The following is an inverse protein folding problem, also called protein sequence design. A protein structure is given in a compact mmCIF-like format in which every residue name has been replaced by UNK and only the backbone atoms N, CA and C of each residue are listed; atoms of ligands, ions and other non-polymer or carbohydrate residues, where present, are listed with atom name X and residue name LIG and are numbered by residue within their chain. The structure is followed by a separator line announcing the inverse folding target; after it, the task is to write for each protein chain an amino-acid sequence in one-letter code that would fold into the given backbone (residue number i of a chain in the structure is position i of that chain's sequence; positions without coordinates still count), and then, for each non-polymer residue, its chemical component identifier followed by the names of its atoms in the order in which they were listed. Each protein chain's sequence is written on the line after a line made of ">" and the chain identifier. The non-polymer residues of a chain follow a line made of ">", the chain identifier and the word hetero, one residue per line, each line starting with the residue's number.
data_IF_803386070157
#
_entry.id   IF_803386070157
#
_cell.length_a   1.000
_cell.length_b   1.000
_cell.length_c   1.000
_cell.angle_alpha   90.00
_cell.angle_beta   90.00
_cell.angle_gamma   90.00
#
_symmetry.space_group_name_H-M   'P 1'
#
loop_
_entity.id
_entity.type
_entity.pdbx_description
1 polymer ?
#
# COMPACT_ATOMS: atom_id res chain seq x y z
N UNK A 1 29.88 12.50 -53.68
CA UNK A 1 30.12 11.77 -52.56
C UNK A 1 29.03 12.42 -51.91
N UNK A 2 27.74 12.07 -51.38
CA UNK A 2 26.65 12.62 -50.47
C UNK A 2 26.85 11.78 -49.47
N UNK A 3 27.18 12.80 -48.42
CA UNK A 3 26.68 12.22 -46.70
C UNK A 3 25.39 11.00 -46.52
N UNK A 4 25.64 10.04 -46.29
CA UNK A 4 24.29 9.41 -45.62
C UNK A 4 24.57 9.81 -44.03
N UNK A 5 23.81 10.96 -43.87
CA UNK A 5 23.61 10.66 -42.46
C UNK A 5 22.28 10.10 -41.87
N UNK A 6 22.46 8.69 -41.27
CA UNK A 6 21.86 8.30 -40.55
C UNK A 6 21.40 8.85 -39.31
N UNK A 7 20.47 9.47 -39.83
CA UNK A 7 19.30 9.90 -38.12
C UNK A 7 18.66 8.57 -38.25
N UNK A 8 19.43 8.00 -37.03
CA UNK A 8 18.51 6.91 -36.22
C UNK A 8 18.17 8.06 -35.37
N UNK A 9 16.64 8.17 -35.08
CA UNK A 9 16.10 9.41 -34.05
C UNK A 9 15.76 7.95 -32.55
N UNK A 10 16.07 8.34 -31.77
CA UNK A 10 15.92 8.02 -30.63
C UNK A 10 14.53 8.43 -30.15
N UNK A 11 13.98 7.23 -30.61
CA UNK A 11 12.44 7.17 -29.73
C UNK A 11 13.06 6.20 -28.98
N UNK A 12 12.88 6.92 -27.71
CA UNK A 12 12.86 5.89 -26.28
C UNK A 12 11.85 6.02 -25.93
N UNK A 13 10.90 4.72 -26.54
CA UNK A 13 10.06 3.92 -25.84
C UNK A 13 9.89 3.53 -24.34
N UNK A 14 8.76 4.62 -23.23
CA UNK A 14 8.93 4.51 -21.87
C UNK A 14 8.29 2.53 -22.07
N UNK A 15 9.10 1.89 -21.87
CA UNK A 15 8.56 0.26 -21.62
C UNK A 15 8.12 -0.11 -20.02
N UNK A 16 7.56 -0.47 -19.50
CA UNK A 16 7.38 -0.96 -18.28
C UNK A 16 8.29 -1.91 -18.55
N UNK A 17 9.06 -2.47 -17.27
CA UNK A 17 10.05 -3.37 -16.68
C UNK A 17 8.85 -4.76 -16.38
N UNK A 18 9.62 -6.12 -16.19
CA UNK A 18 8.64 -6.83 -16.14
C UNK A 18 8.23 -6.44 -14.62
N UNK A 19 9.99 -6.63 -13.26
CA UNK A 19 9.42 -6.09 -11.96
C UNK A 19 8.51 -5.18 -11.70
N UNK A 20 8.14 -3.89 -12.92
CA UNK A 20 6.88 -3.07 -12.35
C UNK A 20 5.77 -3.70 -12.60
N UNK A 21 5.89 -4.59 -13.87
CA UNK A 21 4.22 -5.27 -14.11
C UNK A 21 4.06 -6.28 -13.03
N UNK A 22 4.97 -7.27 -12.54
CA UNK A 22 4.82 -7.77 -11.20
C UNK A 22 4.33 -7.18 -9.97
N UNK A 23 5.27 -5.86 -9.64
CA UNK A 23 4.73 -5.30 -8.94
C UNK A 23 3.32 -4.59 -8.82
N UNK A 24 3.00 -4.14 -9.37
CA UNK A 24 1.36 -3.38 -10.24
C UNK A 24 0.06 -5.02 -10.03
N UNK A 25 0.58 -6.05 -10.02
CA UNK A 25 -0.18 -7.50 -10.36
C UNK A 25 -0.45 -7.61 -8.52
N UNK A 26 0.75 -7.84 -8.52
CA UNK A 26 0.68 -8.29 -6.87
C UNK A 26 0.19 -7.04 -5.85
N UNK A 27 0.33 -5.96 -6.39
CA UNK A 27 -0.63 -5.13 -5.75
C UNK A 27 -1.80 -5.18 -5.80
N UNK A 28 -2.41 -5.49 -7.07
CA UNK A 28 -3.45 -5.56 -7.06
C UNK A 28 -4.23 -6.90 -6.33
N UNK A 29 -3.48 -7.87 -6.54
CA UNK A 29 -4.05 -9.34 -5.93
C UNK A 29 -4.17 -8.92 -4.37
N UNK A 30 -3.87 -8.23 -3.70
CA UNK A 30 -3.61 -7.78 -2.45
C UNK A 30 -5.52 -7.47 -1.88
N UNK A 31 -6.12 -7.05 -2.97
CA UNK A 31 -7.69 -6.72 -2.82
C UNK A 31 -8.26 -8.33 -2.69
N UNK A 32 -8.07 -9.05 -3.47
CA UNK A 32 -8.45 -10.45 -3.14
C UNK A 32 -8.44 -11.67 -2.45
N UNK A 33 -7.07 -11.17 -1.61
CA UNK A 33 -6.73 -11.54 -0.58
C UNK A 33 -7.35 -12.08 0.34
N UNK A 34 -8.71 -11.12 0.89
CA UNK A 34 -9.36 -11.22 2.26
C UNK A 34 -10.69 -12.67 1.58
N UNK A 35 -10.99 -12.94 0.06
CA UNK A 35 -11.86 -13.84 -0.74
C UNK A 35 -10.81 -14.60 -0.97
N UNK A 36 -9.97 -15.00 -1.31
CA UNK A 36 -9.01 -16.46 -2.27
C UNK A 36 -8.15 -16.55 -0.84
N UNK A 37 -7.84 -15.88 0.02
CA UNK A 37 -6.11 -16.18 0.47
C UNK A 37 -4.98 -15.57 -0.09
N UNK A 38 -3.80 -16.10 0.60
CA UNK A 38 -2.59 -16.40 0.13
C UNK A 38 -2.07 -17.30 -1.20
N UNK A 39 -2.94 -17.43 -2.04
CA UNK A 39 -3.15 -17.97 -3.38
C UNK A 39 -2.96 -17.75 -4.64
N UNK A 40 -2.61 -18.40 -5.61
CA UNK A 40 -2.34 -18.39 -6.84
C UNK A 40 -3.42 -17.81 -7.28
N UNK A 41 -4.89 -17.70 -6.91
CA UNK A 41 -6.17 -17.67 -7.24
C UNK A 41 -6.27 -16.15 -7.46
N UNK A 42 -5.62 -15.63 -6.41
CA UNK A 42 -5.72 -13.70 -5.86
C UNK A 42 -4.45 -13.47 -6.94
N UNK A 43 -3.63 -13.75 -7.11
CA UNK A 43 -2.78 -13.84 -7.92
C UNK A 43 -3.46 -13.61 -9.71
N UNK A 44 -4.21 -14.33 -9.93
CA UNK A 44 -4.75 -14.18 -11.32
C UNK A 44 -6.09 -13.54 -11.12
N UNK A 45 -6.55 -13.43 -10.19
CA UNK A 45 -7.88 -12.30 -9.92
C UNK A 45 -7.30 -10.66 -10.32
N UNK A 46 -6.25 -10.57 -9.12
CA UNK A 46 -5.22 -9.19 -9.18
C UNK A 46 -4.68 -9.25 -11.00
N UNK A 47 -4.56 -9.62 -11.68
CA UNK A 47 -3.88 -9.91 -13.15
C UNK A 47 -5.33 -9.20 -14.07
N UNK A 48 -6.29 -9.79 -13.52
CA UNK A 48 -7.49 -9.46 -14.70
C UNK A 48 -8.29 -8.69 -14.05
N UNK A 49 -8.13 -7.86 -12.84
CA UNK A 49 -8.35 -6.19 -12.71
C UNK A 49 -7.82 -5.59 -13.66
N UNK A 50 -6.22 -6.15 -13.76
CA UNK A 50 -5.44 -5.05 -14.90
C UNK A 50 -5.57 -5.43 -16.25
N UNK A 51 -6.48 -6.08 -16.73
CA UNK A 51 -7.04 -6.57 -17.96
C UNK A 51 -5.65 -7.43 -18.88
N UNK A 52 -5.06 -8.05 -17.86
CA UNK A 52 -4.25 -9.20 -17.99
C UNK A 52 -5.38 -10.48 -17.61
N UNK A 53 -4.38 -11.69 -19.07
CA UNK A 53 -4.86 -13.22 -18.90
C UNK A 53 -4.44 -13.99 -17.32
N UNK A 54 -5.11 -14.62 -16.81
CA UNK A 54 -4.63 -15.23 -15.52
C UNK A 54 -3.39 -16.04 -15.95
N UNK A 55 -3.54 -16.12 -16.94
CA UNK A 55 -1.86 -16.79 -17.56
C UNK A 55 -0.68 -16.28 -17.43
N UNK A 56 -0.71 -14.92 -17.00
CA UNK A 56 0.14 -14.01 -16.27
C UNK A 56 0.67 -14.59 -14.91
N UNK A 57 -0.23 -15.29 -14.34
CA UNK A 57 0.35 -15.67 -12.71
C UNK A 57 1.63 -16.62 -12.90
N UNK A 58 1.87 -17.33 -14.19
CA UNK A 58 3.15 -18.04 -14.38
C UNK A 58 4.44 -17.46 -14.55
N UNK A 59 4.42 -15.94 -14.80
CA UNK A 59 5.52 -15.22 -13.95
C UNK A 59 6.14 -14.95 -12.05
N UNK A 60 5.30 -15.79 -11.51
CA UNK A 60 5.66 -16.46 -9.93
C UNK A 60 5.73 -16.92 -9.91
N UNK A 61 7.32 -17.27 -9.57
CA UNK A 61 8.11 -18.72 -9.19
C UNK A 61 7.22 -19.07 -8.15
N UNK A 62 7.68 -18.14 -6.92
CA UNK A 62 6.60 -18.54 -5.56
C UNK A 62 5.36 -18.35 -5.72
N UNK A 63 4.93 -18.21 -6.55
CA UNK A 63 3.34 -18.26 -6.51
C UNK A 63 2.75 -17.17 -5.19
N UNK A 64 1.93 -17.74 -4.04
CA UNK A 64 1.49 -16.87 -3.27
C UNK A 64 2.53 -16.47 -2.32
N UNK A 65 3.94 -17.01 -2.76
CA UNK A 65 5.04 -16.71 -1.70
C UNK A 65 5.35 -15.20 -2.02
N UNK A 66 5.43 -15.42 -3.36
CA UNK A 66 5.93 -13.41 -4.18
C UNK A 66 4.87 -12.49 -3.31
N UNK A 67 3.29 -12.72 -3.22
CA UNK A 67 2.65 -12.03 -3.15
C UNK A 67 2.37 -11.78 -1.31
N UNK A 68 2.79 -12.64 -0.82
CA UNK A 68 3.14 -12.57 0.91
C UNK A 68 4.72 -11.88 1.09
N UNK A 69 5.79 -11.82 0.46
CA UNK A 69 6.36 -11.12 0.18
C UNK A 69 6.67 -9.60 -0.22
N UNK A 70 5.78 -9.14 -0.93
CA UNK A 70 5.28 -8.07 -1.39
C UNK A 70 4.57 -7.18 -0.31
N UNK A 71 3.70 -7.77 0.01
CA UNK A 71 2.82 -7.27 1.04
C UNK A 71 4.04 -6.92 2.44
N UNK A 72 4.78 -7.98 2.68
CA UNK A 72 5.62 -7.72 3.67
C UNK A 72 6.58 -6.55 3.75
N UNK A 73 7.03 -6.49 2.12
CA UNK A 73 8.07 -5.67 1.90
C UNK A 73 7.00 -4.26 1.74
N UNK A 74 5.66 -3.89 1.57
CA UNK A 74 4.84 -2.94 1.88
C UNK A 74 4.83 -2.05 3.16
N UNK A 75 4.32 -3.23 3.98
CA UNK A 75 4.10 -2.92 4.93
C UNK A 75 5.50 -1.79 5.82
N UNK A 76 6.78 -2.92 5.67
CA UNK A 76 7.86 -2.36 5.79
C UNK A 76 8.78 -1.26 5.37
N UNK A 77 7.64 -0.85 4.15
CA UNK A 77 8.28 0.85 3.34
C UNK A 77 7.60 1.55 4.16
N UNK A 78 5.98 1.66 4.46
CA UNK A 78 5.21 2.50 4.89
C UNK A 78 5.64 2.16 6.53
N UNK A 79 6.40 1.57 7.35
CA UNK A 79 6.88 1.58 8.63
C UNK A 79 8.03 2.36 9.07
N UNK A 80 9.11 1.93 7.92
CA UNK A 80 9.90 2.86 7.80
C UNK A 80 9.15 4.84 7.91
N UNK A 81 8.94 4.89 6.40
CA UNK A 81 8.69 6.16 6.17
C UNK A 81 7.27 7.10 7.50
N UNK A 82 6.47 5.68 8.07
CA UNK A 82 5.86 6.24 9.48
C UNK A 82 7.13 6.94 10.59
N UNK A 83 8.23 6.68 10.47
CA UNK A 83 9.57 6.41 11.28
C UNK A 83 10.21 7.32 11.74
N UNK A 84 10.50 7.67 10.33
CA UNK A 84 11.07 9.02 9.77
C UNK A 84 10.15 10.31 9.67
N UNK A 85 8.69 10.19 9.64
CA UNK A 85 8.39 11.15 9.44
C UNK A 85 8.20 11.60 11.18
N UNK A 86 7.80 10.73 11.76
CA UNK A 86 7.79 10.70 13.91
C UNK A 86 9.49 11.53 14.47
N UNK A 87 10.45 10.97 13.24
CA UNK A 87 11.27 11.34 14.41
C UNK A 87 12.22 12.62 13.58
N UNK A 88 11.70 13.82 12.52
CA UNK A 88 11.55 14.50 12.22
C UNK A 88 10.30 15.62 13.28
N UNK A 89 9.46 14.89 13.39
CA UNK A 89 8.47 15.48 14.61
C UNK A 89 9.17 16.11 15.99
N UNK A 90 9.95 15.15 16.17
CA UNK A 90 10.79 15.70 17.65
C UNK A 90 12.01 16.26 17.37
N UNK A 91 12.04 16.05 16.02
CA UNK A 91 13.72 16.79 15.83
C UNK A 91 12.76 18.64 15.96
N UNK A 92 11.82 18.69 15.37
CA UNK A 92 11.38 19.96 15.45
C UNK A 92 10.50 20.19 16.90
N UNK A 93 10.26 19.39 17.44
CA UNK A 93 10.06 20.04 18.84
C UNK A 93 8.29 19.67 18.81
N UNK A 94 7.93 19.22 17.78
CA UNK A 94 6.27 19.34 17.87
C UNK A 94 5.71 17.78 18.69
N UNK A 95 6.44 16.84 19.04
CA UNK A 95 5.89 15.76 19.97
C UNK A 95 4.97 15.57 20.86
N UNK A 96 4.65 16.70 21.32
CA UNK A 96 3.81 16.73 22.61
C UNK A 96 2.27 17.79 22.25
N UNK A 97 1.24 17.80 21.78
CA UNK A 97 0.34 18.21 22.03
C UNK A 97 0.15 17.66 23.59
N UNK A 98 0.26 18.25 24.53
CA UNK A 98 -0.33 17.20 26.00
C UNK A 98 -1.80 17.07 25.32
N UNK A 99 -2.46 15.86 25.75
CA UNK A 99 -3.70 15.32 25.72
C UNK A 99 -4.44 16.07 26.63
N UNK A 100 -4.81 16.90 26.65
CA UNK A 100 -5.70 18.19 27.29
C UNK A 100 -6.74 17.29 28.48
N UNK A 101 -6.12 16.63 29.52
CA UNK A 101 -7.40 16.30 30.56
C UNK A 101 -8.51 16.81 30.61
N UNK A 102 -8.68 18.19 30.26
CA UNK A 102 -10.32 18.40 29.92
C UNK A 102 -11.58 18.15 29.27
N UNK A 103 -10.53 17.06 28.26
CA UNK A 103 -11.34 16.13 27.07
C UNK A 103 -12.13 15.02 28.15
N UNK A 104 -11.93 14.32 29.29
CA UNK A 104 -12.78 13.34 30.13
C UNK A 104 -12.96 13.89 31.01
N UNK A 105 -13.35 15.27 31.73
CA UNK A 105 -14.34 15.95 32.73
C UNK A 105 -15.22 16.62 32.31
N UNK A 106 -16.23 16.09 32.20
CA UNK A 106 -17.55 17.21 32.44
C UNK A 106 -18.87 16.06 31.82
N UNK A 107 -18.61 15.14 31.15
CA UNK A 107 -19.91 14.58 30.30
C UNK A 107 -20.78 13.09 31.50
N UNK A 108 -19.66 12.50 31.93
CA UNK A 108 -20.21 11.29 32.42
C UNK A 108 -20.62 11.54 33.98
N UNK A 109 -21.05 12.67 34.37
CA UNK A 109 -21.06 12.37 35.78
C UNK A 109 -22.60 13.24 36.04
N UNK A 110 -23.33 13.90 35.26
CA UNK A 110 -24.69 14.25 35.50
C UNK A 110 -26.32 13.66 34.78
N UNK A 111 -25.80 12.78 34.85
CA UNK A 111 -26.87 11.67 34.26
C UNK A 111 -27.52 10.71 35.29
N UNK A 112 -27.31 10.78 36.75
CA UNK A 112 -27.93 10.24 38.20
C UNK A 112 -28.27 11.09 38.82
N UNK A 113 -28.83 12.26 38.82
CA UNK A 113 -29.66 12.64 39.62
C UNK A 113 -30.76 13.29 39.22
N UNK A 114 -32.14 12.80 38.62
CA UNK A 114 -32.98 12.62 38.13
C UNK A 114 -34.48 11.48 38.32
N UNK A 115 -33.85 10.79 39.62
CA UNK A 115 -34.77 9.29 39.91
C UNK A 115 -35.80 10.28 41.01
N UNK A 116 -36.97 10.77 40.70
CA UNK A 116 -38.01 11.57 41.75
C UNK A 116 -38.54 10.67 42.76
N UNK A 117 -38.84 10.90 44.24
CA UNK A 117 -39.69 10.27 44.56
C UNK A 117 -40.98 10.94 44.17
N UNK A 118 -41.79 10.64 43.97
CA UNK A 118 -43.36 10.00 44.71
C UNK A 118 -44.13 9.04 43.55
#
# INVERSE_FOLDING_TARGET
>A
MSSFQDQSGEHGEDYETEEQLQARILTAALEFVPQHGWTVEAIAAGAETLGLSSASTGMFNNGAGDLALHFVAQCNAQLAETLAEQNNQVQLGQADAPISLEALDLKDFSTSAAAGHH
#
